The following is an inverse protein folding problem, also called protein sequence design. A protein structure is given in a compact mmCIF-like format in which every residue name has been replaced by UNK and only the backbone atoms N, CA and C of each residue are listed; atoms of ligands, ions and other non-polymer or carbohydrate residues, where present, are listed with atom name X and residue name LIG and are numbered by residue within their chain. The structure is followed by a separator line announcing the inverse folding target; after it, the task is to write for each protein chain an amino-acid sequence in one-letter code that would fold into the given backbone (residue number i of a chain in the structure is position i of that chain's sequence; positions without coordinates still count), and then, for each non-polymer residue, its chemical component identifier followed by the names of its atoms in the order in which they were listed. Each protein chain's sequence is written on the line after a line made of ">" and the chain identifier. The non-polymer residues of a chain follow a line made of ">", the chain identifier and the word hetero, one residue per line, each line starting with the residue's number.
data_IF_677538438332
#
_entry.id   IF_677538438332
#
_cell.length_a   1.000
_cell.length_b   1.000
_cell.length_c   1.000
_cell.angle_alpha   90.00
_cell.angle_beta   90.00
_cell.angle_gamma   90.00
#
_symmetry.space_group_name_H-M   'P 1'
#
loop_
_entity.id
_entity.type
_entity.pdbx_description
1 polymer ?
#
# COMPACT_ATOMS: atom_id res chain seq x y z
N UNK A 1 -62.98 12.24 45.26
CA UNK A 1 -62.55 12.14 43.99
C UNK A 1 -62.39 13.13 42.76
N UNK A 2 -61.09 13.35 42.92
CA UNK A 2 -61.10 14.34 41.19
C UNK A 2 -59.80 14.31 40.51
N UNK A 3 -59.34 13.10 40.07
CA UNK A 3 -57.85 12.77 39.50
C UNK A 3 -57.92 14.37 38.43
N UNK A 4 -56.80 14.92 38.26
CA UNK A 4 -56.33 15.57 37.18
C UNK A 4 -55.10 15.41 36.93
N UNK A 5 -55.87 14.28 35.43
CA UNK A 5 -53.93 14.03 34.99
C UNK A 5 -53.15 15.31 33.69
N UNK A 6 -52.45 15.90 34.27
CA UNK A 6 -50.95 16.21 33.60
C UNK A 6 -50.20 16.48 33.76
N UNK A 7 -48.88 16.52 33.42
CA UNK A 7 -48.38 16.18 31.68
C UNK A 7 -47.08 15.39 31.50
N UNK A 8 -47.57 14.49 30.71
CA UNK A 8 -46.41 14.08 29.94
C UNK A 8 -45.03 15.00 29.77
N UNK A 9 -43.98 14.95 29.70
CA UNK A 9 -43.17 15.53 29.54
C UNK A 9 -41.72 14.32 29.19
N UNK A 10 -41.71 13.61 28.00
CA UNK A 10 -40.59 13.08 26.84
C UNK A 10 -40.24 14.23 26.70
N UNK A 11 -38.77 14.81 26.96
CA UNK A 11 -37.64 15.28 26.65
C UNK A 11 -36.76 14.73 26.73
N UNK A 12 -36.40 13.78 25.53
CA UNK A 12 -35.19 12.90 25.30
C UNK A 12 -34.04 14.25 25.05
N UNK A 13 -33.00 14.38 25.15
CA UNK A 13 -31.91 15.90 25.39
C UNK A 13 -30.75 14.55 25.19
N UNK A 14 -30.73 13.32 23.96
CA UNK A 14 -29.79 13.06 23.29
C UNK A 14 -28.88 13.93 22.51
N UNK A 15 -28.01 14.83 23.09
CA UNK A 15 -26.96 14.95 22.99
C UNK A 15 -25.85 13.98 22.21
N UNK A 16 -26.35 14.28 21.25
CA UNK A 16 -25.32 13.46 20.24
C UNK A 16 -24.23 14.77 19.56
N UNK A 17 -23.39 14.58 20.60
CA UNK A 17 -22.36 15.08 20.09
C UNK A 17 -21.41 14.26 18.80
N UNK A 18 -21.40 14.40 17.98
CA UNK A 18 -21.25 14.48 16.93
C UNK A 18 -19.81 15.05 16.96
N UNK A 19 -18.84 14.51 17.01
CA UNK A 19 -17.32 14.90 16.90
C UNK A 19 -17.57 14.01 15.38
N UNK A 20 -17.38 15.61 14.76
CA UNK A 20 -17.08 15.18 13.22
C UNK A 20 -15.35 14.89 13.61
N UNK A 21 -15.20 13.70 13.29
CA UNK A 21 -13.95 13.11 13.71
C UNK A 21 -13.92 13.85 11.71
N UNK A 22 -13.20 15.23 11.76
CA UNK A 22 -12.27 15.14 10.63
C UNK A 22 -11.44 13.55 10.09
N UNK A 23 -11.91 13.33 9.55
CA UNK A 23 -10.23 12.68 9.21
C UNK A 23 -9.36 13.40 8.70
N UNK A 24 -8.29 13.66 9.34
CA UNK A 24 -6.87 14.02 9.59
C UNK A 24 -6.33 13.05 8.28
N UNK A 25 -6.22 13.56 6.44
CA UNK A 25 -5.47 12.75 6.23
C UNK A 25 -4.22 12.35 7.03
N UNK A 26 -4.13 11.15 7.00
CA UNK A 26 -3.17 10.64 8.25
C UNK A 26 -1.95 11.16 7.28
N UNK A 27 -0.35 11.02 7.50
CA UNK A 27 0.37 11.38 6.86
C UNK A 27 0.52 10.15 6.23
N UNK A 28 0.20 10.03 5.10
CA UNK A 28 0.32 8.49 4.41
C UNK A 28 2.14 8.21 4.93
N UNK A 29 2.37 7.13 5.37
CA UNK A 29 3.76 6.67 5.63
C UNK A 29 3.88 5.32 4.80
N UNK A 30 5.07 5.66 4.10
CA UNK A 30 5.12 4.59 2.92
C UNK A 30 5.11 3.74 4.00
N UNK A 31 5.48 2.08 3.38
CA UNK A 31 5.72 0.76 3.92
C UNK A 31 7.44 0.67 4.55
N UNK A 32 7.72 0.46 6.00
CA UNK A 32 8.70 0.24 6.38
C UNK A 32 9.43 -1.02 5.96
N UNK A 33 10.87 -0.41 5.47
CA UNK A 33 12.11 -1.22 5.06
C UNK A 33 11.96 -2.67 5.80
N UNK A 34 12.10 -2.44 6.96
CA UNK A 34 12.06 -4.43 7.93
C UNK A 34 10.76 -4.77 7.63
N UNK A 35 9.89 -3.89 7.68
CA UNK A 35 8.59 -4.59 7.55
C UNK A 35 8.11 -5.46 6.37
N UNK A 36 8.87 -4.88 5.12
CA UNK A 36 8.39 -5.27 3.83
C UNK A 36 9.73 -6.50 3.53
N UNK A 37 11.29 -6.72 4.30
CA UNK A 37 11.47 -7.27 4.20
C UNK A 37 11.07 -8.78 5.28
N UNK A 38 10.80 -8.52 5.85
CA UNK A 38 10.36 -9.78 6.93
C UNK A 38 8.96 -10.29 6.11
N UNK A 39 8.34 -9.66 5.66
CA UNK A 39 7.29 -10.38 4.87
C UNK A 39 7.28 -11.03 3.90
N UNK A 40 8.29 -10.94 3.11
CA UNK A 40 8.82 -11.20 1.21
C UNK A 40 8.38 -10.78 0.44
N UNK A 41 8.18 -11.43 -0.80
CA UNK A 41 7.71 -11.48 -1.68
C UNK A 41 7.14 -12.48 -2.19
N UNK A 42 6.14 -12.73 -2.68
CA UNK A 42 4.67 -14.24 -2.70
C UNK A 42 4.33 -14.13 -3.96
N UNK A 43 4.48 -12.96 -4.88
CA UNK A 43 3.70 -13.39 -6.27
C UNK A 43 4.68 -12.79 -7.13
N UNK A 44 5.03 -13.61 -8.24
CA UNK A 44 5.80 -12.91 -9.60
C UNK A 44 4.48 -12.86 -10.70
N UNK A 45 4.90 -12.17 -11.88
CA UNK A 45 3.82 -11.94 -13.15
C UNK A 45 5.06 -11.71 -14.39
N UNK A 46 4.95 -12.20 -15.30
CA UNK A 46 5.69 -12.04 -16.54
C UNK A 46 5.31 -10.94 -17.03
N UNK A 47 6.32 -10.13 -17.62
CA UNK A 47 6.01 -8.28 -18.01
C UNK A 47 6.91 -8.55 -19.12
N UNK A 48 7.79 -9.62 -19.24
CA UNK A 48 8.34 -9.48 -20.75
C UNK A 48 8.49 -10.61 -20.89
N UNK A 49 9.64 -11.06 -22.16
CA UNK A 49 10.12 -12.57 -22.11
C UNK A 49 11.40 -13.01 -21.49
N UNK A 50 10.82 -13.98 -20.60
CA UNK A 50 11.67 -14.22 -19.09
C UNK A 50 11.70 -12.94 -17.92
N UNK A 51 11.12 -12.06 -18.53
CA UNK A 51 11.63 -11.21 -17.13
C UNK A 51 10.17 -11.11 -16.29
N UNK A 52 10.08 -10.81 -15.36
CA UNK A 52 9.03 -11.06 -13.87
C UNK A 52 9.07 -9.56 -13.27
N UNK A 53 7.98 -9.22 -12.94
CA UNK A 53 7.57 -8.26 -11.69
C UNK A 53 7.29 -9.20 -10.64
N UNK A 54 7.99 -9.36 -9.75
CA UNK A 54 7.58 -10.08 -8.26
C UNK A 54 7.02 -8.91 -7.38
N UNK A 55 6.08 -8.87 -6.19
CA UNK A 55 5.21 -8.44 -5.60
C UNK A 55 4.69 -8.76 -4.28
N UNK A 56 4.31 -8.64 -3.16
CA UNK A 56 3.24 -8.72 -1.98
C UNK A 56 2.69 -7.53 -2.46
N UNK A 57 1.47 -8.06 -1.41
CA UNK A 57 0.33 -7.42 -1.18
C UNK A 57 0.15 -7.37 0.30
N UNK A 58 0.29 -6.32 1.42
CA UNK A 58 0.00 -6.16 2.80
C UNK A 58 -0.51 -4.44 2.97
N UNK A 59 -0.10 -4.42 4.33
CA UNK A 59 -0.41 -2.89 4.83
C UNK A 59 0.97 -2.68 5.26
N UNK A 60 1.94 -3.55 5.79
CA UNK A 60 3.05 -3.10 6.21
C UNK A 60 3.46 -2.20 7.32
N UNK A 61 2.36 -2.14 8.38
CA UNK A 61 2.12 -1.28 9.27
C UNK A 61 1.89 -0.19 9.04
N UNK A 62 1.06 -0.06 7.90
CA UNK A 62 0.70 1.11 7.76
C UNK A 62 -0.91 1.23 7.48
N UNK A 63 -1.51 2.44 7.50
CA UNK A 63 -3.29 2.64 7.53
C UNK A 63 -3.87 2.03 6.50
N UNK A 64 -2.69 1.97 5.24
CA UNK A 64 -3.11 1.46 3.97
C UNK A 64 -2.38 0.35 3.59
N UNK A 65 -3.61 -0.66 2.22
CA UNK A 65 -2.99 -1.63 1.83
C UNK A 65 -1.73 -1.46 0.87
N UNK A 66 -0.72 -1.66 0.46
CA UNK A 66 0.14 -1.43 -0.68
C UNK A 66 0.32 -2.92 -1.50
N UNK A 67 0.94 -2.12 -2.70
CA UNK A 67 1.40 -3.83 -3.65
C UNK A 67 2.87 -3.00 -3.50
N UNK A 68 3.67 -3.83 -3.01
CA UNK A 68 4.98 -3.59 -2.81
C UNK A 68 5.93 -4.34 -3.68
N UNK A 69 6.84 -3.89 -5.07
CA UNK A 69 7.14 -4.82 -6.22
C UNK A 69 8.32 -4.05 -6.67
N UNK A 70 9.22 -5.37 -7.28
CA UNK A 70 10.41 -5.22 -7.26
C UNK A 70 10.50 -5.78 -8.83
N UNK A 71 11.18 -5.43 -9.72
CA UNK A 71 11.35 -5.39 -11.01
C UNK A 71 12.04 -4.74 -11.76
N UNK A 72 12.88 -4.42 -13.40
CA UNK A 72 12.50 -6.33 -13.66
C UNK A 72 13.50 -6.93 -13.31
N UNK A 73 12.73 -8.39 -13.20
CA UNK A 73 13.84 -9.88 -12.28
C UNK A 73 13.50 -10.75 -13.62
N UNK A 74 15.34 -11.03 -14.00
CA UNK A 74 15.37 -12.22 -15.05
C UNK A 74 15.03 -13.56 -14.58
N UNK A 75 14.61 -14.49 -15.17
CA UNK A 75 14.18 -15.61 -14.40
C UNK A 75 13.37 -16.87 -15.71
N UNK A 76 13.53 -18.05 -15.37
CA UNK A 76 13.38 -18.52 -16.54
C UNK A 76 11.65 -18.73 -16.21
N UNK A 77 11.21 -18.86 -14.88
CA UNK A 77 9.47 -19.18 -14.31
C UNK A 77 9.20 -18.50 -12.98
N UNK A 78 8.20 -18.53 -12.62
CA UNK A 78 7.85 -17.92 -11.49
C UNK A 78 8.27 -18.15 -10.54
N UNK A 79 9.19 -19.00 -10.52
CA UNK A 79 9.61 -19.76 -9.15
C UNK A 79 10.90 -19.08 -8.60
N UNK A 80 12.00 -19.11 -9.71
CA UNK A 80 12.94 -18.74 -10.05
C UNK A 80 13.04 -17.37 -9.45
N UNK A 81 11.72 -16.61 -10.24
CA UNK A 81 11.89 -15.24 -9.83
C UNK A 81 11.53 -14.64 -8.74
N UNK A 82 10.54 -15.33 -7.65
CA UNK A 82 10.59 -15.32 -6.77
C UNK A 82 11.72 -15.59 -5.94
N UNK A 83 12.05 -16.51 -6.19
CA UNK A 83 14.26 -16.87 -5.25
C UNK A 83 14.93 -15.69 -5.41
N UNK A 84 14.86 -15.04 -6.88
CA UNK A 84 15.95 -13.77 -7.18
C UNK A 84 15.14 -12.14 -6.40
N UNK A 85 13.90 -12.39 -6.48
CA UNK A 85 13.00 -11.34 -6.12
C UNK A 85 13.49 -11.39 -4.46
N UNK A 86 13.59 -12.23 -3.76
CA UNK A 86 13.34 -12.09 -2.76
C UNK A 86 14.88 -11.75 -1.77
N UNK A 87 15.90 -12.48 -2.86
CA UNK A 87 17.27 -11.88 -2.45
C UNK A 87 17.74 -10.37 -2.38
N UNK A 88 17.17 -9.90 -3.68
CA UNK A 88 17.24 -8.65 -3.41
C UNK A 88 16.73 -7.76 -2.68
N UNK A 89 16.18 -8.33 -1.72
CA UNK A 89 15.16 -7.66 -0.54
C UNK A 89 16.54 -7.57 0.65
N UNK A 90 17.53 -8.24 0.38
CA UNK A 90 18.26 -8.23 1.26
C UNK A 90 18.82 -6.74 1.24
N UNK A 91 19.34 -6.29 -0.26
CA UNK A 91 19.76 -4.73 -0.43
C UNK A 91 19.00 -3.97 -0.26
N UNK A 92 17.03 -3.86 -0.06
CA UNK A 92 16.74 -3.03 -0.08
C UNK A 92 17.02 -2.00 1.29
N UNK A 93 16.85 -0.48 0.80
CA UNK A 93 17.20 0.67 1.74
C UNK A 93 16.42 1.73 1.78
N UNK A 94 16.38 2.99 2.02
CA UNK A 94 15.68 4.17 2.22
C UNK A 94 14.29 4.11 2.75
N UNK A 95 13.99 5.49 3.09
CA UNK A 95 12.70 5.65 3.81
C UNK A 95 12.66 6.98 2.88
N UNK A 96 11.37 6.86 2.07
CA UNK A 96 11.00 7.61 0.90
C UNK A 96 9.27 8.28 1.97
N UNK A 97 9.32 9.67 1.35
CA UNK A 97 8.03 10.08 1.41
C UNK A 97 7.30 9.60 0.35
N UNK A 98 5.73 9.34 0.20
CA UNK A 98 4.79 9.28 -1.10
C UNK A 98 4.99 10.26 -1.86
N UNK A 99 5.32 9.67 -2.96
CA UNK A 99 4.93 11.16 -3.88
C UNK A 99 3.53 10.80 -5.02
N UNK A 100 3.13 11.97 -5.12
CA UNK A 100 2.47 11.92 -5.97
C UNK A 100 2.64 11.79 -7.35
N UNK A 101 2.21 10.93 -8.45
CA UNK A 101 2.36 10.93 -9.71
C UNK A 101 1.84 11.86 -10.71
N UNK A 102 0.90 13.02 -10.44
CA UNK A 102 -0.40 13.36 -11.27
C UNK A 102 -0.87 12.70 -11.88
N UNK A 103 -1.00 11.80 -11.62
CA UNK A 103 -2.26 10.64 -12.59
C UNK A 103 -3.31 10.28 -11.22
N UNK A 104 -3.03 10.32 -9.97
CA UNK A 104 -3.50 9.72 -8.86
C UNK A 104 -3.05 8.64 -8.17
N UNK A 105 -1.74 8.29 -8.46
CA UNK A 105 -1.13 7.53 -7.73
C UNK A 105 0.02 8.33 -6.86
N UNK A 106 -0.74 7.72 -5.37
CA UNK A 106 0.48 7.17 -4.48
C UNK A 106 1.53 6.32 -4.45
N UNK A 107 2.78 6.68 -4.37
CA UNK A 107 4.21 5.80 -4.49
C UNK A 107 5.44 5.99 -3.81
N UNK A 108 6.05 5.19 -3.32
CA UNK A 108 7.23 4.74 -3.14
C UNK A 108 8.32 4.17 -3.86
N UNK A 109 9.32 4.93 -3.68
CA UNK A 109 10.34 4.67 -4.54
C UNK A 109 11.69 4.13 -3.44
N UNK A 110 11.99 2.95 -3.42
CA UNK A 110 12.93 2.71 -2.37
C UNK A 110 14.18 1.75 -3.03
N UNK A 111 15.53 1.73 -2.62
CA UNK A 111 17.00 1.74 -2.83
C UNK A 111 17.62 0.66 -2.70
N UNK A 112 17.96 -0.04 -4.07
CA UNK A 112 18.00 -1.55 -4.16
C UNK A 112 19.58 -1.55 -4.56
N UNK A 113 20.61 -0.52 -4.77
CA UNK A 113 22.09 -0.28 -4.81
C UNK A 113 22.33 -0.85 -6.33
N UNK A 114 21.55 -0.60 -6.81
CA UNK A 114 21.10 -1.00 -8.86
C UNK A 114 20.25 0.00 -10.08
N UNK A 115 21.06 0.52 -10.60
CA UNK A 115 20.26 0.54 -11.56
C UNK A 115 19.11 0.12 -12.38
N UNK A 116 19.55 -1.02 -12.39
CA UNK A 116 19.10 -2.00 -13.49
C UNK A 116 17.37 -2.62 -12.69
N UNK A 117 17.41 -2.53 -11.39
CA UNK A 117 16.40 -2.81 -10.93
C UNK A 117 15.16 -1.95 -9.90
N UNK A 118 13.89 -1.60 -10.06
CA UNK A 118 13.62 -0.38 -9.33
C UNK A 118 12.58 -1.40 -8.34
N UNK A 119 12.74 -1.13 -6.61
CA UNK A 119 11.93 -1.00 -5.95
C UNK A 119 10.75 -0.20 -5.74
N UNK A 120 9.48 -0.68 -5.51
CA UNK A 120 8.32 0.39 -5.30
C UNK A 120 7.62 -0.32 -4.14
N UNK A 121 6.57 0.57 -3.83
CA UNK A 121 5.72 0.62 -3.15
C UNK A 121 4.38 1.31 -3.67
N UNK A 122 3.17 1.18 -4.08
CA UNK A 122 2.03 1.48 -4.13
C UNK A 122 0.20 1.42 -3.65
N UNK A 123 -0.17 2.61 -3.22
CA UNK A 123 -1.59 2.15 -2.76
C UNK A 123 -2.55 1.13 -3.75
N UNK A 124 -2.74 0.42 -3.23
CA UNK A 124 -3.71 -0.60 -3.65
C UNK A 124 -5.15 0.02 -3.91
N UNK A 125 -5.40 0.90 -3.22
CA UNK A 125 -6.65 1.63 -3.48
C UNK A 125 -6.62 2.73 -4.95
N UNK A 126 -5.49 2.99 -5.02
CA UNK A 126 -5.33 3.85 -6.57
C UNK A 126 -5.32 2.85 -7.87
N UNK A 127 -4.44 1.37 -7.68
CA UNK A 127 -4.28 0.62 -8.52
C UNK A 127 -5.82 0.03 -8.94
N UNK A 128 -6.26 -0.05 -10.03
CA UNK A 128 -7.12 -0.31 -11.20
C UNK A 128 -6.77 -1.69 -11.65
N UNK A 129 -5.83 -2.03 -12.01
CA UNK A 129 -5.01 -3.27 -12.18
C UNK A 129 -3.51 -3.63 -12.25
N UNK A 130 -2.98 -4.71 -12.10
CA UNK A 130 -1.84 -4.78 -11.88
C UNK A 130 -0.80 -4.54 -13.20
N UNK A 131 -1.23 -4.86 -14.24
CA UNK A 131 -0.61 -4.37 -15.64
C UNK A 131 -0.07 -2.69 -15.07
N UNK A 132 -0.59 -1.98 -14.73
CA UNK A 132 -0.30 -0.50 -14.43
C UNK A 132 1.14 -0.58 -13.78
N UNK A 133 1.24 -1.53 -13.20
CA UNK A 133 2.52 -1.43 -12.57
C UNK A 133 3.72 -0.98 -13.17
N UNK A 134 3.37 -1.89 -14.63
CA UNK A 134 5.13 -1.56 -15.39
C UNK A 134 5.43 0.02 -16.05
N UNK A 135 4.44 0.89 -15.34
CA UNK A 135 4.80 2.29 -15.41
C UNK A 135 5.76 2.63 -14.64
N UNK A 136 5.49 1.59 -13.73
CA UNK A 136 6.84 2.09 -12.74
C UNK A 136 8.03 1.19 -12.24
N UNK A 137 8.75 0.70 -13.88
CA UNK A 137 9.71 -0.02 -13.77
C UNK A 137 10.86 0.82 -14.99
N UNK A 138 10.38 1.98 -15.30
CA UNK A 138 11.22 2.58 -16.19
C UNK A 138 12.14 4.04 -16.15
N UNK A 139 12.18 3.97 -14.78
CA UNK A 139 12.71 5.58 -14.15
C UNK A 139 14.16 4.69 -13.94
#
# INVERSE_FOLDING_TARGET
>A
MKFTAKLAAFASALFLASATWAASHTVESCPDVSVIKNEGLSMAQVIMSNTYLTYHISQYNTDNTWVFGIGPVQASDEEQALEEGNALLYHLSGRPSPEDDGEGYSYCIYDLGSDNVQAFALRAADMKSIHQLKKFLHK
#
